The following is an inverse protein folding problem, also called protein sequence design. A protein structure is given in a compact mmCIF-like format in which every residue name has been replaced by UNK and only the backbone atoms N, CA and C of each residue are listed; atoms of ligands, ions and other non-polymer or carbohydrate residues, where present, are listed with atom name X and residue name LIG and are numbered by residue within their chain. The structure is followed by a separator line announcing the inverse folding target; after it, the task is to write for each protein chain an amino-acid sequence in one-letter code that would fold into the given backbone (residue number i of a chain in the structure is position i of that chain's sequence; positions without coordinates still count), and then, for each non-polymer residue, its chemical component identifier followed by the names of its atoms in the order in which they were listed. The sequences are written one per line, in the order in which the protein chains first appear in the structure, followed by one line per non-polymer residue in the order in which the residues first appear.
data_IF_969997964421
#
_entry.id   IF_969997964421
#
_cell.length_a   1.000
_cell.length_b   1.000
_cell.length_c   1.000
_cell.angle_alpha   90.00
_cell.angle_beta   90.00
_cell.angle_gamma   90.00
#
_symmetry.space_group_name_H-M   'P 1'
#
loop_
_entity.id
_entity.type
_entity.pdbx_description
1 polymer ?
#
# COMPACT_ATOMS: atom_id res chain seq x y z
N UNK A 1 16.03 -2.83 -3.71
CA UNK A 1 15.25 -3.20 -2.14
C UNK A 1 14.35 -3.87 -2.94
N UNK A 2 13.62 -4.75 -2.07
CA UNK A 2 12.65 -5.62 -2.03
C UNK A 2 11.16 -6.20 -1.25
N UNK A 3 9.96 -5.69 -1.93
CA UNK A 3 8.55 -5.18 -0.77
C UNK A 3 7.83 -6.23 -1.93
N UNK A 4 6.28 -6.82 -1.03
CA UNK A 4 5.86 -6.90 -1.76
C UNK A 4 4.23 -6.25 -1.29
N UNK A 5 3.25 -5.57 -1.93
CA UNK A 5 1.85 -5.16 -1.71
C UNK A 5 0.65 -5.81 -1.46
N UNK A 6 0.55 -5.99 -0.36
CA UNK A 6 -1.00 -7.16 -0.23
C UNK A 6 -1.95 -6.11 -0.56
N UNK A 7 -3.36 -6.94 -1.08
CA UNK A 7 -4.24 -6.40 -0.52
C UNK A 7 -5.16 -7.90 0.05
N UNK A 8 -5.18 -7.59 1.27
CA UNK A 8 -6.84 -8.23 1.77
C UNK A 8 -7.92 -7.64 1.61
N UNK A 9 -8.72 -8.69 2.10
CA UNK A 9 -10.04 -7.92 2.29
C UNK A 9 -10.92 -9.23 3.05
N UNK A 10 -12.02 -8.62 3.41
CA UNK A 10 -13.07 -9.31 4.14
C UNK A 10 -14.54 -8.24 4.24
N UNK A 11 -15.81 -9.28 4.09
CA UNK A 11 -17.36 -8.50 4.03
C UNK A 11 -17.13 -7.33 3.76
N UNK A 12 -16.41 -6.82 2.35
CA UNK A 12 -16.70 -5.38 2.36
C UNK A 12 -15.53 -4.46 2.22
N UNK A 13 -15.07 -5.00 3.32
CA UNK A 13 -13.62 -4.20 3.80
C UNK A 13 -12.10 -4.61 3.04
N UNK A 14 -11.62 -3.61 2.32
CA UNK A 14 -10.24 -3.65 1.66
C UNK A 14 -9.10 -3.11 2.85
N UNK A 15 -7.85 -4.10 2.32
CA UNK A 15 -6.70 -3.36 3.35
C UNK A 15 -5.38 -3.86 2.69
N UNK A 16 -4.70 -2.88 2.96
CA UNK A 16 -3.42 -2.41 2.46
C UNK A 16 -2.22 -2.65 3.04
N UNK A 17 -1.33 -3.06 2.50
CA UNK A 17 0.48 -2.98 3.49
C UNK A 17 1.25 -3.61 2.42
N UNK A 18 2.15 -2.65 2.31
CA UNK A 18 3.78 -2.23 1.97
C UNK A 18 4.14 -3.31 2.54
N UNK A 19 5.09 -4.55 2.43
CA UNK A 19 5.94 -5.02 3.17
C UNK A 19 7.10 -5.23 3.02
N UNK A 20 7.96 -4.93 3.21
CA UNK A 20 9.78 -5.16 3.46
C UNK A 20 10.47 -6.45 3.10
N UNK A 21 10.40 -7.11 1.83
CA UNK A 21 11.01 -8.38 2.25
C UNK A 21 11.85 -8.91 2.53
N UNK A 22 13.30 -8.12 3.34
CA UNK A 22 14.34 -8.13 4.24
C UNK A 22 14.38 -7.12 4.82
N UNK A 23 13.93 -6.85 5.65
CA UNK A 23 13.90 -5.84 6.79
C UNK A 23 14.92 -5.69 6.95
N UNK A 24 15.59 -4.27 8.23
CA UNK A 24 16.87 -4.05 8.33
C UNK A 24 16.50 -2.46 9.41
N UNK A 25 17.34 -2.44 10.27
CA UNK A 25 17.58 -1.62 11.23
C UNK A 25 17.31 0.48 10.61
N UNK A 26 18.15 0.05 9.48
CA UNK A 26 17.47 1.08 8.57
C UNK A 26 16.42 1.38 7.72
N UNK A 27 15.61 2.93 8.18
CA UNK A 27 14.43 2.93 7.94
C UNK A 27 14.53 3.63 6.31
N UNK A 28 13.46 3.02 5.39
CA UNK A 28 12.87 3.62 4.25
C UNK A 28 11.98 4.37 4.05
N UNK A 29 11.59 4.99 2.98
CA UNK A 29 10.56 5.55 2.73
C UNK A 29 9.38 4.45 2.27
N UNK A 30 8.08 4.44 2.80
CA UNK A 30 7.17 3.48 2.41
C UNK A 30 6.09 3.75 2.68
N UNK A 31 5.24 3.30 1.75
CA UNK A 31 3.67 3.85 1.36
C UNK A 31 2.66 3.07 1.01
N UNK A 32 1.87 2.79 1.55
CA UNK A 32 0.57 1.87 1.53
C UNK A 32 -0.92 2.59 1.14
N UNK A 33 -1.89 2.81 0.50
CA UNK A 33 -2.80 3.16 0.00
C UNK A 33 -3.79 2.41 -0.88
N UNK A 34 -5.44 3.00 -0.05
CA UNK A 34 -6.38 2.43 -0.54
C UNK A 34 -7.54 3.52 -1.39
N UNK A 35 -7.80 3.53 -2.40
CA UNK A 35 -9.32 4.37 -2.40
C UNK A 35 -10.02 4.03 -3.55
N UNK A 36 -11.68 4.29 -3.06
CA UNK A 36 -12.75 4.49 -3.84
C UNK A 36 -12.17 5.24 -5.23
N UNK A 37 -12.17 5.14 -6.23
CA UNK A 37 -12.50 6.38 -7.06
C UNK A 37 -13.30 7.38 -7.36
N UNK A 38 -12.65 8.91 -7.70
CA UNK A 38 -13.10 9.91 -7.44
C UNK A 38 -13.26 10.49 -5.91
N UNK A 39 -13.25 9.33 -4.72
CA UNK A 39 -13.09 10.06 -3.29
C UNK A 39 -11.54 10.28 -2.36
N UNK A 40 -11.58 10.98 -1.65
CA UNK A 40 -10.34 10.77 -1.00
C UNK A 40 -9.69 9.57 -0.44
N UNK A 41 -8.64 9.13 -0.80
CA UNK A 41 -7.68 7.85 -0.61
C UNK A 41 -7.33 7.92 1.23
N UNK A 42 -7.73 6.59 1.63
CA UNK A 42 -6.41 6.35 2.51
C UNK A 42 -5.27 6.07 1.87
N UNK A 43 -4.26 6.66 2.92
CA UNK A 43 -2.77 6.38 2.70
C UNK A 43 -1.98 6.34 3.62
N UNK A 44 -1.22 5.35 4.21
CA UNK A 44 0.08 5.18 4.97
C UNK A 44 1.46 6.18 4.59
N UNK A 45 2.00 6.99 4.86
CA UNK A 45 3.65 7.70 3.78
C UNK A 45 4.53 7.55 4.87
N UNK A 46 5.50 7.28 5.38
CA UNK A 46 6.38 7.42 6.19
C UNK A 46 7.62 6.25 6.15
N UNK A 47 8.50 6.72 7.22
CA UNK A 47 9.58 5.99 7.32
C UNK A 47 10.10 4.58 7.97
N UNK A 48 9.82 3.48 7.64
CA UNK A 48 9.32 2.25 8.23
C UNK A 48 10.81 1.24 7.84
N UNK A 49 10.83 0.61 8.92
CA UNK A 49 12.07 -0.59 8.71
C UNK A 49 10.89 -1.79 8.23
N UNK A 50 10.05 -2.03 8.52
CA UNK A 50 9.12 -3.27 8.18
C UNK A 50 8.06 -3.54 7.15
N UNK A 51 7.50 -2.15 7.41
CA UNK A 51 5.97 -2.24 6.58
C UNK A 51 5.41 -0.76 7.22
N UNK A 52 4.44 -0.72 5.77
CA UNK A 52 3.23 0.61 5.99
C UNK A 52 2.18 -0.12 5.86
N UNK A 53 1.12 0.66 6.16
CA UNK A 53 -0.38 0.50 6.41
C UNK A 53 -0.15 -0.49 8.03
N UNK A 54 -2.04 -1.36 8.17
CA UNK A 54 -2.51 -1.25 7.10
C UNK A 54 -4.03 0.08 7.59
N UNK A 55 -3.67 0.64 6.41
CA UNK A 55 -4.51 1.42 5.36
C UNK A 55 -5.67 0.30 5.00
N UNK A 56 -7.02 1.14 5.49
CA UNK A 56 -8.47 -0.10 5.23
C UNK A 56 -9.49 1.44 4.21
N UNK A 57 -10.29 0.84 3.96
CA UNK A 57 -11.58 1.15 3.35
C UNK A 57 -12.67 0.32 3.16
N UNK A 58 -14.04 0.66 3.57
CA UNK A 58 -15.01 -0.30 3.41
C UNK A 58 -15.59 0.15 1.95
N UNK A 59 -15.53 -0.39 1.23
CA UNK A 59 -15.87 -0.59 -0.18
C UNK A 59 -17.35 -1.42 -0.70
N UNK A 60 -18.03 -2.22 0.31
CA UNK A 60 -18.88 -3.24 -0.76
C UNK A 60 -19.60 -2.52 -1.76
N UNK A 61 -19.48 -4.11 -2.61
CA UNK A 61 -20.02 -4.03 -4.46
C UNK A 61 -19.38 -2.78 -5.36
N UNK A 62 -18.45 -1.93 -4.39
CA UNK A 62 -17.36 -0.88 -5.20
C UNK A 62 -16.18 -1.25 -5.54
N UNK A 63 -16.15 -0.55 -6.97
CA UNK A 63 -14.65 -1.24 -7.25
C UNK A 63 -13.40 -0.55 -6.63
N UNK A 64 -12.17 -0.52 -6.05
CA UNK A 64 -11.15 0.37 -5.55
C UNK A 64 -10.08 -0.02 -6.47
N UNK A 65 -9.38 1.44 -6.23
CA UNK A 65 -7.86 1.06 -6.87
C UNK A 65 -7.09 1.21 -5.41
N UNK A 66 -5.78 0.39 -5.19
CA UNK A 66 -5.00 -0.04 -4.25
C UNK A 66 -3.37 0.17 -4.79
N UNK A 67 -2.39 0.35 -3.80
CA UNK A 67 -1.17 0.39 -4.04
C UNK A 67 -0.12 0.21 -3.07
N UNK A 68 1.20 0.97 -3.23
CA UNK A 68 2.04 1.10 -2.25
C UNK A 68 3.47 1.44 -3.19
N UNK A 69 4.66 2.04 -2.13
CA UNK A 69 5.87 1.98 -2.81
C UNK A 69 6.70 2.18 -1.73
N UNK A 70 7.97 2.17 -2.17
CA UNK A 70 9.33 2.02 -1.30
C UNK A 70 10.30 2.85 -1.86
N UNK A 71 11.26 3.65 -0.98
CA UNK A 71 12.36 4.38 -1.68
C UNK A 71 12.81 4.30 -0.82
N UNK A 72 14.60 4.15 -1.00
CA UNK A 72 16.15 4.39 -0.39
C UNK A 72 16.36 5.64 0.21
N UNK A 73 16.37 6.03 1.31
CA UNK A 73 17.32 7.49 1.36
C UNK A 73 18.26 7.58 0.46
N UNK A 74 19.15 8.37 -1.05
CA UNK A 74 20.34 8.79 -0.86
C UNK A 74 20.00 8.24 -3.16
N UNK A 75 19.01 8.80 -3.41
CA UNK A 75 18.98 8.46 -4.78
C UNK A 75 18.73 7.57 -5.79
N UNK A 76 18.11 6.66 -4.94
CA UNK A 76 17.10 5.40 -6.08
C UNK A 76 17.40 4.28 -5.46
N UNK A 77 16.07 3.54 -5.33
CA UNK A 77 15.00 2.26 -6.42
C UNK A 77 13.65 2.80 -5.69
N UNK A 78 13.24 3.14 -6.95
CA UNK A 78 11.78 3.16 -7.04
C UNK A 78 10.82 2.34 -6.98
N UNK A 79 10.15 1.60 -6.09
CA UNK A 79 9.50 -0.14 -6.41
C UNK A 79 8.24 0.22 -5.95
N UNK A 80 7.21 0.16 -6.76
CA UNK A 80 5.91 0.65 -6.28
C UNK A 80 5.03 -0.02 -7.18
N UNK A 81 3.82 -0.53 -6.74
CA UNK A 81 3.21 -0.91 -7.70
C UNK A 81 1.49 -0.24 -7.44
N UNK A 82 0.59 -0.16 -8.35
CA UNK A 82 -0.43 0.81 -8.34
C UNK A 82 -1.17 -0.19 -9.57
N UNK A 83 -2.32 -0.96 -8.64
CA UNK A 83 -3.38 -1.67 -9.40
C UNK A 83 -4.48 -0.58 -10.42
N UNK A 84 -4.90 -1.12 -11.61
CA UNK A 84 -6.22 -0.32 -12.15
C UNK A 84 -7.02 -0.81 -11.02
N UNK A 85 -8.57 0.20 -11.12
CA UNK A 85 -9.31 0.11 -10.63
C UNK A 85 -10.13 -1.05 -11.18
N UNK A 86 -10.45 -1.81 -9.99
CA UNK A 86 -11.09 -3.51 -10.68
C UNK A 86 -10.91 -4.53 -9.32
N UNK A 87 -10.53 -4.49 -8.19
CA UNK A 87 -11.02 -4.87 -6.73
C UNK A 87 -12.37 -4.40 -6.67
N UNK A 88 -13.33 -5.51 -6.30
CA UNK A 88 -14.64 -5.20 -6.57
C UNK A 88 -15.07 -5.98 -5.68
N UNK A 89 -15.36 -5.72 -3.99
CA UNK A 89 -15.98 -6.93 -3.33
C UNK A 89 -17.64 -6.85 -2.46
#
# INVERSE_FOLDING_TARGET
MVGTVYLMYNNGTDCVVTWRSNPNATKIDMVAYVQIPNTPGQQDDNWYTTYAGPVKVYAPHTCIQWGGSMWSSGGGINAGYNSPVGHCT
#
